data_IF_060073934045
#
_entry.id   IF_060073934045
#
_cell.length_a   1.000
_cell.length_b   1.000
_cell.length_c   1.000
_cell.angle_alpha   90.00
_cell.angle_beta   90.00
_cell.angle_gamma   90.00
#
_symmetry.space_group_name_H-M   'P 1'
#
loop_
_entity.id
_entity.type
_entity.pdbx_description
1 polymer ?
#
# COMPACT_ATOMS: atom_id res chain seq x y z
N UNK A 1 -5.88 -8.19 -6.77
CA UNK A 1 -5.41 -8.32 -8.17
C UNK A 1 -4.72 -7.35 -8.78
N UNK A 2 -3.36 -7.75 -8.90
CA UNK A 2 -2.70 -6.47 -10.01
C UNK A 2 -2.31 -7.23 -11.71
N UNK A 3 -2.72 -6.57 -12.60
CA UNK A 3 -2.01 -6.80 -13.73
C UNK A 3 -1.14 -5.51 -14.45
N UNK A 4 -0.15 -6.18 -14.87
CA UNK A 4 0.39 -5.01 -15.73
C UNK A 4 0.91 -5.65 -17.07
N UNK A 5 0.35 -4.83 -18.30
CA UNK A 5 0.88 -5.59 -19.36
C UNK A 5 1.76 -4.53 -20.04
N UNK A 6 2.44 -4.76 -21.23
CA UNK A 6 3.40 -4.28 -22.29
C UNK A 6 3.10 -5.18 -23.50
N UNK A 7 3.61 -4.19 -24.24
CA UNK A 7 3.03 -4.40 -25.97
C UNK A 7 4.86 -4.76 -26.11
N UNK A 8 4.62 -6.47 -26.40
CA UNK A 8 5.87 -7.19 -27.39
C UNK A 8 5.96 -6.70 -28.63
N UNK A 9 7.28 -6.04 -29.41
CA UNK A 9 7.38 -5.60 -30.48
C UNK A 9 8.52 -6.53 -31.25
N UNK A 10 8.27 -6.57 -32.35
CA UNK A 10 8.99 -7.88 -33.57
C UNK A 10 10.84 -6.88 -32.94
N UNK A 11 11.66 -8.14 -32.84
CA UNK A 11 12.70 -7.72 -32.91
C UNK A 11 13.70 -6.86 -31.48
N UNK A 12 12.81 -6.85 -30.75
CA UNK A 12 12.61 -5.58 -29.62
C UNK A 12 12.62 -4.17 -29.76
N UNK A 13 12.99 -3.98 -31.20
CA UNK A 13 12.46 -2.33 -30.86
C UNK A 13 11.69 -1.46 -30.79
N UNK A 14 12.14 -0.58 -30.24
CA UNK A 14 10.96 0.67 -29.72
C UNK A 14 9.93 0.74 -30.34
N UNK A 15 10.32 1.09 -31.61
CA UNK A 15 8.84 1.31 -32.60
C UNK A 15 8.68 0.00 -33.57
N UNK A 16 8.97 -0.87 -33.47
CA UNK A 16 8.99 -2.42 -34.23
C UNK A 16 7.38 -2.62 -34.23
N UNK A 17 7.10 -3.24 -35.13
CA UNK A 17 5.68 -3.71 -35.25
C UNK A 17 4.98 -4.35 -33.91
N UNK A 18 4.19 -4.09 -33.38
CA UNK A 18 3.15 -5.18 -32.13
C UNK A 18 3.46 -6.51 -32.67
N UNK A 19 3.42 -7.30 -32.27
CA UNK A 19 3.38 -8.86 -32.12
C UNK A 19 2.75 -9.32 -31.21
N UNK A 20 2.42 -8.67 -29.85
CA UNK A 20 1.63 -9.66 -28.58
C UNK A 20 1.69 -8.68 -27.79
N UNK A 21 1.13 -9.24 -26.11
CA UNK A 21 1.61 -8.65 -24.97
C UNK A 21 1.87 -9.41 -23.56
N UNK A 22 2.97 -8.93 -23.17
CA UNK A 22 2.94 -9.38 -21.77
C UNK A 22 2.70 -9.31 -20.59
N UNK A 23 2.00 -9.73 -20.14
CA UNK A 23 0.97 -10.08 -18.75
C UNK A 23 1.63 -10.40 -17.56
N UNK A 24 1.86 -9.78 -16.38
CA UNK A 24 2.59 -10.54 -15.33
C UNK A 24 1.04 -9.83 -14.45
N UNK A 25 0.63 -10.73 -13.82
CA UNK A 25 -0.51 -10.98 -12.74
C UNK A 25 -0.10 -11.65 -11.55
N UNK A 26 -0.12 -10.26 -10.71
CA UNK A 26 0.27 -10.34 -9.29
C UNK A 26 -0.91 -11.04 -8.47
N UNK A 27 -0.92 -12.20 -7.74
CA UNK A 27 -1.70 -12.42 -6.32
C UNK A 27 -1.08 -11.56 -5.54
N UNK A 28 -1.74 -9.94 -5.27
CA UNK A 28 -1.43 -9.15 -4.60
C UNK A 28 -2.05 -9.28 -2.73
N UNK A 29 -3.38 -9.98 -2.94
CA UNK A 29 -3.65 -10.35 -1.22
C UNK A 29 -2.96 -10.65 -0.47
N UNK A 30 -2.51 -11.93 -0.97
CA UNK A 30 -1.98 -13.07 -0.29
C UNK A 30 -0.33 -12.21 0.41
N UNK A 31 0.06 -11.56 -0.68
CA UNK A 31 1.49 -10.53 -0.50
C UNK A 31 1.16 -9.45 0.77
N UNK A 32 0.18 -8.60 0.37
CA UNK A 32 -0.09 -7.62 1.38
C UNK A 32 -0.71 -8.11 2.69
N UNK A 33 -0.92 -8.82 2.55
CA UNK A 33 -1.43 -9.55 3.82
C UNK A 33 -0.06 -9.82 5.09
N UNK A 34 0.75 -10.68 3.91
CA UNK A 34 2.17 -10.65 5.07
C UNK A 34 2.79 -9.23 5.30
N UNK A 35 2.72 -7.95 4.57
CA UNK A 35 3.59 -7.14 4.31
C UNK A 35 2.65 -5.97 5.62
N UNK A 36 0.75 -6.23 6.07
CA UNK A 36 0.85 -5.29 7.16
C UNK A 36 0.88 -6.55 8.25
N UNK A 37 1.16 -7.38 8.39
CA UNK A 37 1.28 -8.50 9.48
C UNK A 37 2.92 -8.83 9.83
N UNK A 38 3.78 -8.80 9.01
CA UNK A 38 4.91 -9.72 9.52
C UNK A 38 6.47 -8.08 8.80
N UNK A 39 6.27 -7.35 8.63
CA UNK A 39 7.43 -6.50 7.85
C UNK A 39 7.41 -5.53 9.65
N UNK A 40 6.42 -4.82 9.83
CA UNK A 40 6.20 -3.66 10.92
C UNK A 40 6.93 -4.26 12.18
N UNK A 41 8.18 -3.87 12.67
CA UNK A 41 8.81 -4.10 13.92
C UNK A 41 8.03 -3.58 15.10
N UNK A 42 6.81 -4.09 15.03
CA UNK A 42 6.30 -3.67 16.21
C UNK A 42 6.35 -4.76 17.04
N UNK A 43 6.68 -4.39 18.44
CA UNK A 43 6.36 -5.61 19.44
C UNK A 43 5.21 -5.88 19.86
N UNK A 44 5.00 -7.46 20.70
CA UNK A 44 3.60 -8.12 20.98
C UNK A 44 2.87 -7.16 21.96
N UNK A 45 3.29 -6.09 22.24
CA UNK A 45 2.17 -5.21 23.34
C UNK A 45 1.81 -4.49 22.78
N UNK A 46 2.76 -3.60 21.55
CA UNK A 46 2.50 -2.65 20.32
C UNK A 46 1.15 -3.69 19.65
N UNK A 47 1.57 -4.63 19.12
CA UNK A 47 0.21 -5.17 18.03
C UNK A 47 -0.78 -5.45 18.56
N UNK A 48 -0.95 -5.56 20.09
CA UNK A 48 -2.32 -5.74 21.12
C UNK A 48 -3.10 -4.66 20.52
N UNK A 49 -2.45 -3.17 20.82
CA UNK A 49 -2.90 -1.72 20.16
C UNK A 49 -3.09 -1.33 19.08
N UNK A 50 -2.24 -2.03 18.03
CA UNK A 50 -1.65 -1.44 16.69
C UNK A 50 -2.63 -2.32 15.65
N UNK A 51 -3.02 -1.00 14.58
CA UNK A 51 -3.16 -2.05 13.39
C UNK A 51 -2.76 -0.93 12.28
N UNK A 52 -2.35 -2.44 11.01
CA UNK A 52 -1.33 -1.33 10.04
C UNK A 52 -2.57 -1.83 9.02
N UNK A 53 -2.61 -0.96 7.92
CA UNK A 53 -3.06 -0.69 6.76
C UNK A 53 -2.24 0.29 5.82
N UNK A 54 -2.88 -0.77 4.23
CA UNK A 54 -2.15 -0.27 3.64
C UNK A 54 -3.80 0.61 2.90
N UNK A 55 -3.15 1.58 1.85
CA UNK A 55 -3.95 2.46 1.67
C UNK A 55 -3.94 3.02 -0.01
N UNK A 56 -4.50 2.98 -0.84
CA UNK A 56 -4.46 3.22 -2.43
C UNK A 56 -4.52 4.51 -2.69
N UNK A 57 -4.41 4.73 -4.19
CA UNK A 57 -4.28 6.58 -4.02
C UNK A 57 -5.78 7.05 -3.71
N UNK A 58 -6.52 6.43 -3.51
CA UNK A 58 -8.19 6.83 -3.61
C UNK A 58 -8.35 7.06 -2.20
N UNK A 59 -7.27 6.39 -1.21
CA UNK A 59 -7.39 6.40 0.14
C UNK A 59 -8.15 5.21 0.53
N UNK A 60 -8.51 4.31 -0.10
CA UNK A 60 -9.00 3.08 0.55
C UNK A 60 -8.41 2.35 0.83
N UNK A 61 -8.73 0.90 1.79
CA UNK A 61 -8.15 0.48 2.25
C UNK A 61 -7.83 -0.98 1.53
N UNK A 62 -6.50 -1.76 0.87
CA UNK A 62 -6.47 -2.30 -0.04
C UNK A 62 -5.73 -3.52 0.98
N UNK A 63 -4.92 -3.37 1.99
CA UNK A 63 -4.59 -4.24 2.98
C UNK A 63 -4.35 -4.04 4.37
N UNK A 64 -4.97 -4.73 5.25
CA UNK A 64 -5.09 -4.83 6.95
C UNK A 64 -4.80 -6.21 7.90
N UNK A 65 -3.88 -5.73 8.37
CA UNK A 65 -3.40 -6.50 9.61
C UNK A 65 -4.83 -7.53 10.19
N UNK A 66 -5.50 -6.63 10.21
CA UNK A 66 -7.09 -7.45 11.11
C UNK A 66 -8.21 -7.59 9.55
N UNK A 67 -8.03 -7.79 8.66
CA UNK A 67 -8.51 -8.13 7.38
C UNK A 67 -9.58 -7.19 7.37
N UNK A 68 -9.83 -6.17 8.35
CA UNK A 68 -11.17 -5.62 8.35
C UNK A 68 -11.08 -4.01 7.46
N UNK A 69 -12.48 -3.80 7.11
CA UNK A 69 -12.20 -2.97 6.31
C UNK A 69 -11.63 -2.27 4.39
N UNK A 70 -11.80 -3.84 4.57
CA UNK A 70 -10.79 -3.69 2.90
C UNK A 70 -11.79 -3.04 1.87
N UNK A 71 -11.29 -2.57 0.97
CA UNK A 71 -11.78 -1.13 0.15
C UNK A 71 -12.74 -0.12 0.62
N UNK A 72 -12.96 -0.21 1.79
CA UNK A 72 -13.39 0.82 2.95
C UNK A 72 -12.69 2.29 2.84
N UNK A 73 -13.05 3.39 2.68
CA UNK A 73 -12.36 4.52 2.53
C UNK A 73 -11.31 4.47 4.26
N UNK A 74 -10.54 5.43 4.15
CA UNK A 74 -9.77 6.00 5.60
C UNK A 74 -9.43 7.09 5.30
N UNK A 75 -9.93 7.84 5.82
CA UNK A 75 -9.68 9.37 6.10
C UNK A 75 -8.25 9.94 6.68
N UNK A 76 -7.41 9.44 5.47
CA UNK A 76 -5.95 10.10 6.08
C UNK A 76 -5.58 11.35 6.64
N UNK A 77 -5.15 11.68 7.59
CA UNK A 77 -4.84 13.21 7.89
C UNK A 77 -3.76 13.66 7.01
N UNK A 78 -3.12 13.45 6.00
CA UNK A 78 -1.59 13.66 5.33
C UNK A 78 -1.32 15.11 5.30
N UNK A 79 -2.29 15.78 5.05
CA UNK A 79 -2.09 17.12 4.94
C UNK A 79 -1.17 17.47 4.00
N UNK A 80 -0.73 17.25 2.80
CA UNK A 80 0.26 17.14 1.50
C UNK A 80 1.83 16.52 2.39
N UNK A 81 1.70 15.92 3.52
CA UNK A 81 2.91 14.99 3.94
C UNK A 81 3.47 14.02 3.11
N UNK A 82 4.42 13.55 2.76
CA UNK A 82 4.74 12.52 2.42
C UNK A 82 4.80 11.41 3.25
N UNK A 83 5.38 11.77 4.78
CA UNK A 83 5.35 10.82 6.00
C UNK A 83 5.05 11.92 7.36
N UNK A 84 4.12 11.39 8.43
CA UNK A 84 4.19 12.30 9.54
C UNK A 84 3.46 10.91 10.18
N UNK A 85 3.20 11.77 11.13
CA UNK A 85 2.20 10.69 12.59
C UNK A 85 1.06 12.70 13.05
N UNK A 86 -0.19 11.91 13.35
CA UNK A 86 -1.52 12.57 13.95
C UNK A 86 -2.05 12.19 15.41
N UNK A 87 -2.27 12.97 16.16
CA UNK A 87 -3.70 11.62 17.09
C UNK A 87 -4.88 12.64 16.68
N UNK A 88 -5.86 11.53 16.49
CA UNK A 88 -7.43 11.31 16.30
C UNK A 88 -8.20 11.94 16.83
N UNK A 89 -9.16 11.99 17.02
CA UNK A 89 -10.21 12.45 18.04
C UNK A 89 -10.39 11.36 18.67
N UNK A 90 -10.24 10.70 18.51
CA UNK A 90 -10.53 8.87 18.88
C UNK A 90 -9.25 9.12 20.26
N UNK A 91 -8.25 9.40 20.10
CA UNK A 91 -7.27 9.37 20.70
C UNK A 91 -6.00 8.49 20.40
N UNK A 92 -6.56 7.84 18.92
CA UNK A 92 -5.42 6.62 18.29
C UNK A 92 -4.51 7.58 17.90
N UNK A 93 -3.44 7.35 17.63
CA UNK A 93 -1.50 8.06 17.24
C UNK A 93 -2.18 7.21 15.73
N UNK A 94 -1.73 7.56 14.74
CA UNK A 94 -2.36 7.65 13.50
C UNK A 94 -0.67 8.00 13.03
N UNK A 95 0.08 7.13 12.28
CA UNK A 95 1.58 7.30 11.48
C UNK A 95 1.44 7.00 10.28
N UNK A 96 2.19 7.47 9.14
CA UNK A 96 2.00 7.01 7.85
C UNK A 96 3.02 7.53 6.75
N UNK A 97 2.97 7.15 5.87
CA UNK A 97 4.78 7.55 5.02
C UNK A 97 3.59 6.73 3.67
N UNK A 98 3.80 7.66 2.36
CA UNK A 98 3.80 7.32 0.92
C UNK A 98 4.44 6.62 0.54
N UNK A 99 4.33 5.60 -0.25
CA UNK A 99 4.74 4.68 -1.04
C UNK A 99 5.64 5.58 -2.02
N UNK A 100 7.62 5.19 -2.62
CA UNK A 100 7.94 5.69 -2.85
C UNK A 100 8.24 4.94 -4.23
N UNK A 101 7.66 4.11 -4.79
CA UNK A 101 8.05 3.49 -6.03
C UNK A 101 8.75 2.51 -6.03
N UNK A 102 9.08 1.57 -7.18
CA UNK A 102 10.30 0.85 -7.17
C UNK A 102 11.49 1.43 -8.36
N UNK A 103 13.09 1.49 -8.06
CA UNK A 103 13.56 1.89 -9.27
C UNK A 103 13.25 3.01 -9.76
N UNK A 104 13.09 3.07 -10.93
CA UNK A 104 12.79 4.29 -11.91
C UNK A 104 11.16 4.83 -11.88
N UNK A 105 10.35 3.54 -11.35
CA UNK A 105 8.93 3.63 -12.12
C UNK A 105 8.10 4.47 -10.47
N UNK A 106 7.65 5.32 -10.34
CA UNK A 106 7.07 6.38 -9.71
C UNK A 106 5.93 5.15 -8.80
N UNK A 107 6.01 5.10 -7.63
CA UNK A 107 4.64 4.94 -6.84
C UNK A 107 3.64 5.21 -7.34
N UNK A 108 2.84 4.13 -6.80
CA UNK A 108 0.73 3.88 -7.03
C UNK A 108 0.56 5.26 -6.41
N UNK A 109 0.91 5.67 -5.92
CA UNK A 109 0.06 6.85 -4.70
C UNK A 109 -0.18 6.29 -3.63
N UNK A 110 0.33 5.61 -2.89
CA UNK A 110 0.25 4.66 -1.83
C UNK A 110 0.79 4.89 -0.65
N UNK A 111 -0.42 4.75 0.32
CA UNK A 111 0.33 5.18 2.05
C UNK A 111 0.30 3.83 2.65
N UNK A 112 1.39 4.03 3.51
CA UNK A 112 1.32 2.91 5.03
C UNK A 112 0.59 3.69 6.07
N UNK A 113 -0.45 2.93 6.27
CA UNK A 113 -0.85 3.65 7.91
C UNK A 113 -0.44 2.84 9.29
N UNK A 114 -0.40 3.10 10.33
CA UNK A 114 -0.35 2.11 11.69
C UNK A 114 -1.27 3.25 12.28
N UNK A 115 -2.64 2.45 12.83
CA UNK A 115 -3.21 3.30 13.83
C UNK A 115 -3.18 2.76 15.45
N UNK A 116 -2.78 3.11 16.38
CA UNK A 116 -2.17 3.00 17.35
C UNK A 116 -3.31 3.29 18.24
N UNK A 117 -4.08 2.28 19.57
CA UNK A 117 -4.79 2.80 20.47
C UNK A 117 -3.85 2.96 21.89
N UNK A 118 -4.25 4.30 22.32
CA UNK A 118 -3.41 4.90 23.94
C UNK A 118 -3.27 3.79 24.44
N UNK A 119 -2.72 3.19 25.43
CA UNK A 119 -1.79 2.55 26.61
C UNK A 119 -3.09 2.80 27.48
#
# INVERSE_FOLDING_TARGET
MAVYAATVRKDGKKDGKIVGVLGVMFNWEDQAKTIVQTEPSLSEDEWKRSRVILLDQNMRIIAASDNSGILLPFMLEHKGKQKGHYVNAHRELIAFAKTLGYQEYDGLGWYAAIVQRPK
#
